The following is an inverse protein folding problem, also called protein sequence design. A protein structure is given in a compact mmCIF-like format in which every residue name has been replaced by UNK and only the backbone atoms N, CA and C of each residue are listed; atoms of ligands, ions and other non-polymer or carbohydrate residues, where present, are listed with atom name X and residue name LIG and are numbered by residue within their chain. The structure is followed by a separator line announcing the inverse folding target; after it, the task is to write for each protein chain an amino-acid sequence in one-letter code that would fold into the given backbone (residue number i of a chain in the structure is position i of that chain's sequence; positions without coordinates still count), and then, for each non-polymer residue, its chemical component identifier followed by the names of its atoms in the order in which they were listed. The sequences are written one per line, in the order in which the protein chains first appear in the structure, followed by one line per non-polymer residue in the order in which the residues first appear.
data_IF_775754889571
#
_entry.id   IF_775754889571
#
_cell.length_a   1.000
_cell.length_b   1.000
_cell.length_c   1.000
_cell.angle_alpha   90.00
_cell.angle_beta   90.00
_cell.angle_gamma   90.00
#
_symmetry.space_group_name_H-M   'P 1'
#
loop_
_entity.id
_entity.type
_entity.pdbx_description
1 polymer ?
#
# COMPACT_ATOMS: atom_id res chain seq x y z
N UNK A 1 3.60 -44.42 11.07
CA UNK A 1 2.70 -44.00 12.74
C UNK A 1 2.19 -42.65 11.65
N UNK A 2 1.89 -42.60 11.07
CA UNK A 2 0.76 -41.16 10.60
C UNK A 2 0.44 -40.24 11.56
N UNK A 3 1.51 -39.42 12.08
CA UNK A 3 0.46 -38.14 12.92
C UNK A 3 -0.56 -37.23 12.10
N UNK A 4 -1.63 -37.71 12.96
CA UNK A 4 -3.08 -36.85 12.44
C UNK A 4 -2.28 -35.49 13.12
N UNK A 5 -2.30 -34.46 11.96
CA UNK A 5 -2.55 -33.00 11.70
C UNK A 5 -3.65 -33.06 11.53
N UNK A 6 -4.50 -33.18 12.17
CA UNK A 6 -6.17 -32.50 12.95
C UNK A 6 -5.59 -31.61 14.12
N UNK A 7 -4.94 -30.34 13.92
CA UNK A 7 -4.68 -29.53 14.52
C UNK A 7 -5.54 -28.27 13.83
N UNK A 8 -6.50 -27.54 14.77
CA UNK A 8 -7.38 -26.88 14.26
C UNK A 8 -6.86 -25.41 13.51
N UNK A 9 -6.89 -25.40 12.82
CA UNK A 9 -7.10 -24.04 11.89
C UNK A 9 -7.96 -23.39 12.41
N UNK A 10 -8.04 -22.75 13.42
CA UNK A 10 -8.60 -21.66 13.83
C UNK A 10 -7.98 -20.72 13.01
N UNK A 11 -9.24 -19.79 12.34
CA UNK A 11 -9.16 -18.92 11.47
C UNK A 11 -7.97 -17.91 12.04
N UNK A 12 -6.74 -17.34 11.47
CA UNK A 12 -5.85 -16.75 12.04
C UNK A 12 -7.03 -15.18 11.87
N UNK A 13 -7.61 -15.13 12.72
CA UNK A 13 -7.92 -14.02 12.68
C UNK A 13 -7.37 -12.54 13.50
N UNK A 14 -7.09 -12.25 12.28
CA UNK A 14 -5.54 -10.37 12.93
C UNK A 14 -6.71 -9.89 13.98
N UNK A 15 -6.42 -10.13 15.11
CA UNK A 15 -6.62 -9.00 16.05
C UNK A 15 -6.00 -7.61 16.18
N UNK A 16 -6.50 -6.69 15.98
CA UNK A 16 -5.77 -5.21 15.97
C UNK A 16 -6.71 -4.28 17.26
N UNK A 17 -7.45 -4.93 18.20
CA UNK A 17 -8.34 -4.28 18.88
C UNK A 17 -7.15 -3.43 19.78
N UNK A 18 -7.36 -2.08 20.06
CA UNK A 18 -6.60 -1.06 20.14
C UNK A 18 -5.17 -0.12 20.16
N UNK A 19 -5.49 -1.03 18.66
CA UNK A 19 -4.52 -0.64 17.48
C UNK A 19 -4.84 0.73 17.26
N UNK A 20 -4.26 1.66 16.66
CA UNK A 20 -4.29 2.95 16.37
C UNK A 20 -4.14 2.88 14.76
N UNK A 21 -4.97 3.19 13.51
CA UNK A 21 -4.25 3.07 12.25
C UNK A 21 -4.78 4.12 11.43
N UNK A 22 -4.10 4.64 10.98
CA UNK A 22 -3.97 6.15 9.96
C UNK A 22 -3.90 5.40 8.56
N UNK A 23 -4.94 5.44 7.54
CA UNK A 23 -5.28 5.05 5.95
C UNK A 23 -5.45 6.12 5.06
N UNK A 24 -4.25 6.60 4.29
CA UNK A 24 -4.25 7.66 3.47
C UNK A 24 -5.29 7.70 2.47
N UNK A 25 -5.75 8.33 1.70
CA UNK A 25 -6.69 8.31 0.57
C UNK A 25 -7.97 7.41 0.71
N UNK A 26 -8.26 7.86 1.59
CA UNK A 26 -9.68 6.83 2.12
C UNK A 26 -10.45 5.96 1.37
N UNK A 27 -10.76 7.24 0.23
CA UNK A 27 -12.29 6.87 -0.47
C UNK A 27 -11.48 5.88 -1.81
N UNK A 28 -10.19 5.86 -2.16
CA UNK A 28 -9.95 5.60 -3.49
C UNK A 28 -8.67 4.48 -2.93
N UNK A 29 -8.63 3.67 -4.31
CA UNK A 29 -7.50 2.73 -4.26
C UNK A 29 -7.85 1.40 -3.38
N UNK A 30 -7.07 1.47 -2.64
CA UNK A 30 -7.12 0.33 -1.19
C UNK A 30 -7.30 0.61 0.35
N UNK A 31 -7.57 2.03 -0.13
CA UNK A 31 -8.66 2.74 1.14
C UNK A 31 -9.47 2.35 1.40
N UNK A 32 -11.13 2.08 1.11
CA UNK A 32 -11.88 1.74 1.37
C UNK A 32 -11.70 0.03 1.71
N UNK A 33 -11.43 -0.91 1.17
CA UNK A 33 -11.81 -2.05 1.48
C UNK A 33 -10.43 -1.87 3.32
N UNK A 34 -9.64 -1.32 2.92
CA UNK A 34 -8.44 -1.51 4.26
C UNK A 34 -8.95 -0.78 5.39
N UNK A 35 -10.03 0.09 5.24
CA UNK A 35 -10.87 1.03 6.24
C UNK A 35 -11.59 -0.18 6.77
N UNK A 36 -12.10 -1.23 6.30
CA UNK A 36 -13.37 -2.03 6.38
C UNK A 36 -12.63 -3.27 7.17
N UNK A 37 -11.78 -3.82 6.54
CA UNK A 37 -10.91 -4.87 7.09
C UNK A 37 -10.50 -4.67 8.38
N UNK A 38 -9.50 -3.28 8.75
CA UNK A 38 -8.73 -2.79 9.88
C UNK A 38 -10.24 -2.82 11.11
N UNK A 39 -11.04 -2.53 10.83
CA UNK A 39 -12.36 -2.02 11.39
C UNK A 39 -13.01 -3.58 11.86
N UNK A 40 -12.92 -4.33 11.25
CA UNK A 40 -13.69 -5.37 11.80
C UNK A 40 -12.74 -6.20 12.14
N UNK A 41 -11.21 -5.95 12.25
CA UNK A 41 -10.08 -6.46 13.19
C UNK A 41 -10.13 -5.72 14.62
N UNK A 42 -11.16 -4.86 14.81
CA UNK A 42 -11.21 -4.37 15.92
C UNK A 42 -10.11 -2.87 16.10
N UNK A 43 -8.93 -2.20 15.21
CA UNK A 43 -8.53 -0.94 15.06
C UNK A 43 -9.22 0.50 15.08
N UNK A 44 -8.76 1.04 15.95
CA UNK A 44 -9.46 2.81 16.10
C UNK A 44 -9.09 2.86 14.44
N UNK A 45 -9.67 3.27 13.54
CA UNK A 45 -9.27 3.45 12.02
C UNK A 45 -9.40 5.34 11.92
N UNK A 46 -8.46 5.91 11.45
CA UNK A 46 -8.48 7.35 10.66
C UNK A 46 -8.56 7.16 9.61
N UNK A 47 -9.67 7.40 8.93
CA UNK A 47 -9.14 7.39 7.40
C UNK A 47 -9.18 9.01 6.94
N UNK A 48 -8.30 8.97 6.43
CA UNK A 48 -7.74 10.32 5.73
C UNK A 48 -7.77 10.69 4.59
N UNK A 49 -8.50 11.86 3.89
CA UNK A 49 -8.87 12.45 2.58
C UNK A 49 -8.39 13.79 1.88
N UNK A 50 -7.09 14.30 2.99
CA UNK A 50 -6.08 15.38 2.52
C UNK A 50 -6.08 15.36 1.40
N UNK A 51 -5.50 16.03 1.05
CA UNK A 51 -4.72 16.12 0.09
C UNK A 51 -3.33 16.51 0.14
N UNK A 52 -2.52 15.36 -0.31
CA UNK A 52 -1.23 15.47 0.56
C UNK A 52 -0.24 15.84 -0.32
N UNK A 53 -0.44 16.35 -1.25
CA UNK A 53 0.14 16.90 -2.39
C UNK A 53 0.97 18.35 -1.83
N UNK A 54 0.12 18.97 -0.90
CA UNK A 54 0.53 20.12 0.15
C UNK A 54 1.69 19.40 1.45
N UNK A 55 2.88 20.22 0.82
CA UNK A 55 4.28 20.02 1.83
C UNK A 55 3.55 19.78 3.44
N UNK A 56 2.70 20.64 4.25
CA UNK A 56 2.26 20.75 5.27
C UNK A 56 1.13 19.17 5.87
N UNK A 57 0.18 19.06 4.97
CA UNK A 57 -0.42 17.79 5.23
C UNK A 57 0.05 16.78 6.02
N UNK A 58 0.94 16.40 5.37
CA UNK A 58 1.53 14.62 5.84
C UNK A 58 1.48 15.08 7.39
N UNK A 59 2.57 16.21 7.51
CA UNK A 59 2.92 16.63 8.93
C UNK A 59 1.47 16.74 9.93
N UNK A 60 0.50 17.38 9.63
CA UNK A 60 -0.94 17.82 10.24
C UNK A 60 -1.57 16.76 10.47
N UNK A 61 -2.18 15.55 8.99
CA UNK A 61 -2.61 14.49 10.02
C UNK A 61 -2.06 13.12 10.57
N UNK A 62 -0.84 13.52 10.35
CA UNK A 62 0.09 12.29 11.79
C UNK A 62 -0.05 12.92 12.97
N UNK A 63 0.26 14.14 13.18
CA UNK A 63 -0.40 15.02 14.88
C UNK A 63 -1.74 14.86 14.93
N UNK A 64 -2.68 15.22 14.39
CA UNK A 64 -3.86 14.87 14.66
C UNK A 64 -4.15 13.56 15.04
N UNK A 65 -3.89 12.64 14.10
CA UNK A 65 -4.35 11.15 14.53
C UNK A 65 -3.39 10.82 16.02
N UNK A 66 -2.36 11.43 16.09
CA UNK A 66 -1.96 11.16 17.93
C UNK A 66 -0.92 9.67 17.57
N UNK A 67 -0.94 9.41 18.55
CA UNK A 67 0.00 8.06 18.73
C UNK A 67 -0.22 6.59 17.61
N UNK A 68 0.06 6.67 16.47
CA UNK A 68 0.10 5.78 15.25
C UNK A 68 0.83 4.05 15.99
N UNK A 69 -0.20 3.19 16.10
CA UNK A 69 0.53 1.86 16.03
C UNK A 69 0.91 1.77 14.42
N UNK A 70 0.07 1.70 13.18
CA UNK A 70 0.10 1.36 12.33
C UNK A 70 -0.42 2.66 11.02
N UNK A 71 0.43 2.38 9.90
CA UNK A 71 0.61 3.77 8.91
C UNK A 71 0.20 3.06 7.50
N UNK A 72 -0.67 3.08 7.03
CA UNK A 72 -0.87 2.34 5.50
C UNK A 72 -1.01 3.67 4.59
N UNK A 73 0.09 3.63 4.51
CA UNK A 73 -0.11 4.49 3.29
C UNK A 73 -0.21 4.33 1.75
N UNK A 74 -1.29 4.63 1.49
CA UNK A 74 -2.42 4.06 -0.02
C UNK A 74 -2.21 5.42 -0.44
N UNK A 75 -1.24 5.55 -1.41
CA UNK A 75 -0.59 6.16 -2.43
C UNK A 75 -0.75 6.05 -4.11
N UNK A 76 -2.10 6.49 -4.13
CA UNK A 76 -2.89 6.07 -5.68
C UNK A 76 -2.60 7.71 -6.50
N UNK A 77 -1.66 7.54 -7.64
CA UNK A 77 -1.99 8.49 -9.05
C UNK A 77 -2.15 7.83 -10.24
N UNK A 78 -2.96 9.06 -11.00
CA UNK A 78 -3.41 8.13 -12.37
C UNK A 78 -2.20 7.71 -13.28
N UNK A 79 -2.09 6.76 -13.80
CA UNK A 79 -0.70 5.92 -14.13
C UNK A 79 -0.77 6.73 -15.73
N UNK A 80 -1.15 7.27 -16.57
CA UNK A 80 -1.47 7.71 -17.65
C UNK A 80 -0.50 6.50 -18.47
N UNK A 81 -1.74 5.58 -18.38
CA UNK A 81 -1.20 4.42 -19.64
C UNK A 81 -1.31 4.65 -20.69
N UNK A 82 -0.34 4.39 -21.75
CA UNK A 82 -0.11 4.40 -23.13
C UNK A 82 0.13 5.77 -23.72
N UNK A 83 0.99 6.58 -22.84
CA UNK A 83 1.76 7.61 -22.79
C UNK A 83 3.26 7.10 -23.30
N UNK A 84 3.67 6.96 -24.86
CA UNK A 84 5.07 6.99 -25.06
C UNK A 84 6.38 7.73 -24.26
N UNK A 85 7.10 7.30 -23.99
CA UNK A 85 8.29 7.77 -23.21
C UNK A 85 8.67 9.25 -23.93
N UNK A 86 8.62 9.54 -25.58
CA UNK A 86 9.24 11.09 -25.63
C UNK A 86 7.80 11.47 -25.83
N UNK A 87 6.55 11.34 -24.85
CA UNK A 87 5.38 12.26 -24.85
C UNK A 87 5.36 12.39 -23.17
N UNK A 88 6.28 11.84 -22.68
CA UNK A 88 6.02 11.93 -21.39
C UNK A 88 6.82 13.49 -20.86
N UNK A 89 6.25 14.21 -20.43
CA UNK A 89 6.07 15.84 -19.96
C UNK A 89 6.58 16.05 -18.77
N UNK A 90 6.87 17.49 -18.34
CA UNK A 90 7.42 17.65 -17.09
C UNK A 90 6.60 17.71 -15.93
N UNK A 91 5.14 18.05 -16.36
CA UNK A 91 4.12 18.04 -16.00
C UNK A 91 3.37 16.59 -15.33
N UNK A 92 3.23 15.46 -16.57
CA UNK A 92 3.24 14.04 -16.09
C UNK A 92 4.22 13.39 -15.07
N UNK A 93 5.63 13.61 -15.40
CA UNK A 93 6.43 13.31 -14.53
C UNK A 93 6.39 13.76 -12.89
N UNK A 94 6.01 15.09 -12.92
CA UNK A 94 5.71 15.43 -11.68
C UNK A 94 4.77 15.33 -10.71
N UNK A 95 3.43 15.25 -11.28
CA UNK A 95 2.23 14.99 -10.75
C UNK A 95 2.30 13.44 -9.80
N UNK A 96 2.89 12.30 -10.79
CA UNK A 96 2.57 11.24 -10.35
C UNK A 96 4.03 11.10 -9.00
N UNK A 97 5.05 11.95 -8.84
CA UNK A 97 5.82 11.73 -7.57
C UNK A 97 5.24 12.84 -6.57
N UNK A 98 4.68 13.92 -6.83
CA UNK A 98 3.73 14.67 -6.01
C UNK A 98 2.57 13.83 -5.27
N UNK A 99 2.08 13.01 -6.07
CA UNK A 99 1.04 12.23 -5.25
C UNK A 99 1.64 10.66 -4.75
N UNK A 100 2.17 10.15 -5.07
CA UNK A 100 2.59 9.25 -4.33
C UNK A 100 4.48 9.41 -3.67
N UNK A 101 5.49 9.89 -4.21
CA UNK A 101 6.94 9.76 -3.95
C UNK A 101 7.24 10.89 -2.44
N UNK A 102 6.70 12.00 -2.68
CA UNK A 102 6.96 13.14 -1.63
C UNK A 102 5.74 12.80 -0.25
N UNK A 103 4.63 12.18 -0.56
CA UNK A 103 3.63 12.37 0.21
C UNK A 103 4.55 11.02 0.97
N UNK A 104 4.77 9.63 0.52
CA UNK A 104 5.60 8.87 1.26
C UNK A 104 6.22 9.09 2.11
N UNK A 105 7.37 9.91 2.11
CA UNK A 105 8.40 10.22 3.03
C UNK A 105 8.04 11.48 3.63
N UNK A 106 6.92 12.25 3.47
CA UNK A 106 6.59 12.68 4.30
C UNK A 106 5.78 12.75 5.59
N UNK A 107 5.20 11.38 5.28
CA UNK A 107 4.44 10.45 6.37
C UNK A 107 5.51 9.64 7.19
N UNK A 108 6.33 9.19 6.38
CA UNK A 108 7.28 8.11 7.40
C UNK A 108 7.87 9.23 8.08
N UNK A 109 8.59 10.11 7.60
CA UNK A 109 9.42 11.70 8.75
C UNK A 109 8.62 12.02 9.85
N UNK A 110 6.91 11.94 9.55
CA UNK A 110 6.22 12.58 10.27
C UNK A 110 5.67 11.38 11.70
N UNK A 111 5.52 10.28 10.73
CA UNK A 111 4.88 9.16 12.24
C UNK A 111 6.22 8.67 13.09
N UNK A 112 7.38 8.68 12.12
CA UNK A 112 8.74 7.82 12.50
C UNK A 112 9.29 8.23 14.10
N UNK A 113 9.12 9.74 14.31
CA UNK A 113 9.40 9.98 15.86
C UNK A 113 8.65 9.47 17.10
N UNK A 114 7.40 9.08 16.54
CA UNK A 114 6.77 8.42 18.14
C UNK A 114 6.38 6.97 17.76
N UNK A 115 6.93 6.24 16.84
CA UNK A 115 7.35 5.18 16.51
C UNK A 115 8.23 4.66 17.30
N UNK A 116 9.63 5.39 16.83
CA UNK A 116 10.59 5.26 17.64
C UNK A 116 10.73 5.11 19.15
N UNK A 117 10.19 6.47 19.56
CA UNK A 117 9.87 6.63 21.28
C UNK A 117 9.80 5.35 22.06
N UNK A 118 8.14 5.01 21.04
CA UNK A 118 7.33 3.74 21.71
C UNK A 118 8.41 2.29 21.32
N UNK A 119 9.28 2.42 20.68
CA UNK A 119 9.71 1.34 20.06
C UNK A 119 9.01 -0.15 19.45
N UNK A 120 7.97 0.94 18.87
CA UNK A 120 6.55 -0.22 18.05
C UNK A 120 6.20 0.73 16.95
N UNK A 121 6.39 0.19 15.94
CA UNK A 121 5.21 0.64 14.61
C UNK A 121 5.18 -0.37 13.56
N UNK A 122 4.29 0.04 12.52
CA UNK A 122 4.28 -0.81 11.81
C UNK A 122 3.86 0.02 10.22
N UNK A 123 4.64 0.36 9.26
CA UNK A 123 4.21 0.86 8.02
C UNK A 123 4.25 0.15 6.66
N UNK A 124 2.89 0.18 5.84
CA UNK A 124 2.44 -0.47 5.45
C UNK A 124 2.35 0.48 3.88
N UNK A 125 2.88 -0.27 3.00
CA UNK A 125 2.56 1.03 1.71
C UNK A 125 2.54 -0.24 0.89
N UNK A 126 1.18 0.90 -0.04
CA UNK A 126 0.64 -0.24 -1.20
C UNK A 126 1.44 0.41 -2.38
N UNK A 127 2.41 -0.45 -2.89
CA UNK A 127 3.49 -0.41 -4.14
C UNK A 127 2.51 -0.75 -5.44
N UNK A 128 3.98 -1.27 -6.75
CA UNK A 128 3.65 -1.73 -7.83
C UNK A 128 4.29 -2.98 -8.10
N UNK A 129 4.26 -3.80 -8.82
CA UNK A 129 5.08 -4.90 -9.11
C UNK A 129 5.40 -3.84 -10.39
N UNK A 130 5.19 -3.05 -11.33
CA UNK A 130 5.75 -2.01 -12.24
C UNK A 130 7.13 -2.17 -12.68
N UNK A 131 8.02 -1.89 -11.43
CA UNK A 131 9.63 -1.38 -11.17
C UNK A 131 9.91 -3.14 -11.29
N UNK A 132 9.50 -4.15 -10.78
CA UNK A 132 10.45 -5.25 -11.21
C UNK A 132 10.26 -5.82 -12.43
N UNK A 133 9.43 -5.85 -13.23
CA UNK A 133 9.05 -6.24 -14.35
C UNK A 133 9.01 -5.05 -15.79
N UNK A 134 8.99 -3.95 -15.69
CA UNK A 134 8.78 -3.05 -16.39
C UNK A 134 7.76 -3.29 -17.31
N UNK A 135 6.87 -2.02 -17.51
CA UNK A 135 5.44 -1.88 -18.36
C UNK A 135 6.13 -0.57 -19.24
N UNK A 136 6.05 -1.13 -20.80
CA UNK A 136 5.97 -0.13 -21.88
C UNK A 136 5.03 1.01 -21.97
N UNK A 137 5.39 2.21 -22.29
CA UNK A 137 4.02 3.41 -22.11
C UNK A 137 3.65 3.18 -20.49
N UNK A 138 4.67 3.39 -19.63
CA UNK A 138 3.97 3.75 -18.12
C UNK A 138 5.30 4.36 -17.42
N UNK A 139 6.44 5.06 -17.73
CA UNK A 139 7.56 5.56 -17.40
C UNK A 139 7.68 5.74 -16.06
N UNK A 140 6.54 7.02 -16.43
CA UNK A 140 6.95 7.82 -15.06
C UNK A 140 6.21 7.83 -13.71
N UNK A 141 5.31 6.79 -13.74
CA UNK A 141 4.16 5.55 -12.90
C UNK A 141 5.54 4.59 -12.21
N UNK A 142 6.14 3.51 -13.01
CA UNK A 142 7.08 2.60 -12.93
C UNK A 142 8.33 3.43 -12.07
N UNK A 143 8.89 4.80 -12.75
CA UNK A 143 9.65 5.57 -11.89
C UNK A 143 9.26 5.77 -10.22
N UNK A 144 8.27 6.47 -10.19
CA UNK A 144 7.70 6.38 -9.24
C UNK A 144 7.11 5.60 -7.92
N UNK A 145 6.90 4.05 -8.67
CA UNK A 145 6.56 3.42 -7.94
C UNK A 145 8.10 2.42 -7.80
N UNK A 146 9.45 2.67 -8.52
CA UNK A 146 10.07 2.12 -7.85
C UNK A 146 10.75 3.28 -6.85
N UNK A 147 10.02 4.45 -6.88
CA UNK A 147 11.05 4.75 -5.90
C UNK A 147 10.41 4.70 -4.77
N UNK A 148 9.19 4.63 -4.30
CA UNK A 148 8.54 4.04 -3.24
C UNK A 148 9.36 2.67 -2.87
N UNK A 149 9.64 1.95 -3.78
CA UNK A 149 10.19 0.58 -3.14
C UNK A 149 11.39 0.40 -2.86
N UNK A 150 12.67 1.43 -3.36
CA UNK A 150 13.51 2.01 -2.92
C UNK A 150 13.91 2.33 -1.47
N UNK A 151 12.56 3.16 -1.67
CA UNK A 151 12.39 4.16 0.00
C UNK A 151 12.27 3.09 1.23
N UNK A 152 11.24 2.30 0.86
CA UNK A 152 10.78 1.71 1.51
C UNK A 152 11.58 0.66 2.17
N UNK A 153 12.60 -0.28 1.49
CA UNK A 153 13.87 -0.94 1.60
C UNK A 153 14.50 -0.60 2.84
N UNK A 154 14.95 1.01 1.93
CA UNK A 154 15.79 1.80 3.05
C UNK A 154 15.60 2.09 4.16
N UNK A 155 14.48 2.69 4.56
CA UNK A 155 13.99 2.94 5.56
C UNK A 155 13.44 1.61 6.69
N UNK A 156 13.19 0.37 6.01
CA UNK A 156 12.91 -0.66 6.73
C UNK A 156 14.45 -1.09 7.54
N UNK A 157 15.10 -1.25 6.88
CA UNK A 157 16.56 -1.07 7.53
C UNK A 157 16.91 -0.10 8.92
N UNK A 158 16.83 0.73 8.05
CA UNK A 158 17.27 2.18 9.22
C UNK A 158 16.37 2.14 10.58
N UNK A 159 15.07 1.80 10.51
CA UNK A 159 13.94 1.37 11.34
C UNK A 159 13.58 0.34 12.33
N UNK A 160 14.50 -1.04 11.34
CA UNK A 160 14.50 -2.11 12.33
C UNK A 160 14.73 -2.57 13.32
N UNK A 161 15.68 -1.56 13.73
CA UNK A 161 16.77 -1.39 15.26
C UNK A 161 15.65 -1.21 16.50
N UNK A 162 15.10 -0.34 15.71
CA UNK A 162 13.54 0.24 16.85
C UNK A 162 12.43 -0.73 17.06
N UNK A 163 12.24 -1.54 16.67
CA UNK A 163 11.07 -2.51 16.32
C UNK A 163 9.83 -2.52 15.13
N UNK A 164 10.63 -1.33 14.42
CA UNK A 164 9.90 -0.63 13.32
C UNK A 164 9.54 -1.45 11.87
N UNK A 165 8.88 -2.41 11.66
CA UNK A 165 8.59 -2.98 10.24
C UNK A 165 7.88 -1.69 9.07
N UNK A 166 8.53 -1.77 8.40
CA UNK A 166 8.43 -0.96 7.27
C UNK A 166 8.18 -2.23 5.95
N UNK A 167 7.15 -1.78 5.51
CA UNK A 167 6.82 -3.06 3.85
C UNK A 167 5.97 -2.19 2.78
N UNK A 168 6.41 -3.10 1.83
CA UNK A 168 5.73 -2.61 0.21
C UNK A 168 4.92 -3.67 -0.12
N UNK A 169 3.65 -3.69 -0.33
CA UNK A 169 3.09 -4.74 -0.82
C UNK A 169 3.37 -4.22 -2.61
N UNK A 170 4.48 -5.19 -3.51
CA UNK A 170 4.20 -4.93 -5.06
C UNK A 170 3.00 -5.62 -5.68
N UNK A 171 2.02 -4.76 -5.67
CA UNK A 171 0.61 -4.91 -6.47
C UNK A 171 0.81 -5.32 -7.63
N UNK A 172 0.00 -6.14 -8.26
CA UNK A 172 -0.39 -6.84 -9.79
C UNK A 172 -1.94 -6.96 -10.09
N UNK A 173 -2.50 -6.32 -10.89
CA UNK A 173 -3.89 -6.38 -11.33
C UNK A 173 -4.74 -6.78 -10.18
N UNK A 174 -4.83 -5.67 -9.53
CA UNK A 174 -5.77 -6.33 -7.91
C UNK A 174 -7.20 -4.85 -8.52
N UNK A 175 -8.40 -5.15 -8.28
CA UNK A 175 -9.27 -4.57 -8.64
C UNK A 175 -9.54 -3.41 -8.04
N UNK A 176 -9.53 -2.13 -8.76
CA UNK A 176 -10.24 -1.20 -8.15
C UNK A 176 -10.25 0.15 -9.51
N UNK A 177 -11.43 0.75 -9.05
CA UNK A 177 -11.89 1.99 -9.75
C UNK A 177 -10.93 3.03 -10.79
N UNK A 178 -9.85 2.90 -9.30
CA UNK A 178 -8.49 4.09 -9.83
C UNK A 178 -7.73 3.56 -11.39
N UNK A 179 -7.47 2.05 -10.60
CA UNK A 179 -6.85 1.51 -12.55
C UNK A 179 -7.78 0.71 -13.31
N UNK A 180 -8.43 -0.30 -12.65
CA UNK A 180 -9.10 -1.04 -13.47
C UNK A 180 -11.02 -0.71 -13.45
N UNK A 181 -11.10 0.50 -13.48
CA UNK A 181 -12.63 0.26 -13.85
C UNK A 181 -13.66 -0.44 -14.61
N UNK A 182 -14.84 -1.04 -14.48
CA UNK A 182 -15.88 -1.75 -14.63
C UNK A 182 -15.66 -1.64 -16.56
N UNK A 183 -16.05 -0.74 -16.92
CA UNK A 183 -15.80 -0.34 -18.52
C UNK A 183 -14.34 -1.05 -18.89
N UNK A 184 -13.35 -1.29 -18.34
CA UNK A 184 -11.95 -1.43 -18.64
C UNK A 184 -12.16 -3.45 -18.32
N UNK A 185 -12.84 -3.33 -17.24
CA UNK A 185 -13.04 -5.28 -16.54
C UNK A 185 -13.56 -5.69 -17.82
N UNK A 186 -15.10 -5.05 -18.48
CA UNK A 186 -15.81 -5.67 -19.35
C UNK A 186 -15.70 -5.51 -20.54
N UNK A 187 -14.29 -5.10 -20.48
CA UNK A 187 -13.70 -5.70 -22.41
C UNK A 187 -13.00 -6.42 -22.69
N UNK A 188 -13.46 -7.36 -23.58
CA UNK A 188 -12.94 -8.24 -23.94
C UNK A 188 -11.43 -8.35 -24.55
N UNK A 189 -10.96 -7.75 -24.95
CA UNK A 189 -9.58 -7.22 -25.17
C UNK A 189 -8.74 -7.35 -23.66
N UNK A 190 -9.37 -6.55 -22.44
CA UNK A 190 -8.75 -6.45 -21.21
C UNK A 190 -8.88 -7.77 -20.85
N UNK A 191 -9.70 -8.93 -20.90
CA UNK A 191 -9.86 -10.07 -20.23
C UNK A 191 -8.95 -10.88 -21.07
N UNK A 192 -8.95 -10.94 -22.56
CA UNK A 192 -7.92 -11.85 -23.13
C UNK A 192 -7.01 -11.50 -22.37
N UNK A 193 -5.99 -9.90 -22.83
CA UNK A 193 -4.79 -9.75 -22.01
C UNK A 193 -4.86 -10.74 -20.60
N UNK A 194 -5.70 -10.26 -19.40
CA UNK A 194 -5.78 -10.37 -18.22
C UNK A 194 -5.28 -12.56 -18.26
N UNK A 195 -6.25 -13.08 -18.50
CA UNK A 195 -5.99 -14.80 -19.00
C UNK A 195 -4.37 -14.82 -19.53
N UNK A 196 -3.97 -14.37 -20.44
CA UNK A 196 -2.33 -14.52 -20.73
C UNK A 196 -1.30 -14.27 -19.77
N UNK A 197 -1.74 -12.78 -19.38
CA UNK A 197 -1.03 -12.37 -18.38
C UNK A 197 -0.58 -12.67 -16.72
N UNK A 198 -1.79 -13.28 -16.31
CA UNK A 198 -2.30 -13.70 -14.93
C UNK A 198 -2.41 -15.02 -15.07
N UNK A 199 -1.74 -15.76 -14.05
CA UNK A 199 -2.07 -17.12 -14.21
C UNK A 199 -3.37 -17.66 -13.64
N UNK A 200 -3.95 -16.65 -12.91
CA UNK A 200 -5.08 -17.37 -12.20
C UNK A 200 -6.48 -16.68 -13.21
N UNK A 201 -6.06 -15.86 -14.28
CA UNK A 201 -6.95 -15.61 -15.33
C UNK A 201 -7.96 -14.25 -14.95
N UNK A 202 -8.05 -13.68 -13.94
CA UNK A 202 -8.61 -12.98 -13.30
C UNK A 202 -8.06 -11.40 -12.13
N UNK A 203 -8.51 -10.51 -11.85
CA UNK A 203 -8.17 -9.29 -11.33
C UNK A 203 -8.16 -10.61 -9.63
N UNK A 204 -6.97 -9.75 -8.86
CA UNK A 204 -7.32 -9.86 -7.75
C UNK A 204 -8.75 -9.44 -6.84
N UNK A 205 -9.20 -9.52 -5.50
CA UNK A 205 -10.25 -8.57 -5.10
C UNK A 205 -9.42 -7.88 -4.44
N UNK A 206 -10.01 -6.86 -4.01
CA UNK A 206 -9.58 -6.04 -2.94
C UNK A 206 -8.94 -6.35 -1.43
N UNK A 207 -9.71 -7.51 -0.96
CA UNK A 207 -9.87 -8.19 0.12
C UNK A 207 -8.71 -9.35 0.22
N UNK A 208 -8.53 -9.70 -0.99
CA UNK A 208 -7.43 -10.85 -1.08
C UNK A 208 -5.96 -10.46 -1.23
N UNK A 209 -5.86 -8.77 -1.64
CA UNK A 209 -4.54 -7.58 -1.44
C UNK A 209 -4.70 -7.64 -0.04
N UNK A 210 -5.86 -6.83 0.56
CA UNK A 210 -5.90 -6.22 2.06
C UNK A 210 -5.69 -7.71 2.99
N UNK A 211 -5.67 -8.25 2.74
CA UNK A 211 -4.95 -9.73 3.52
C UNK A 211 -3.73 -9.99 4.04
N UNK A 212 -3.01 -9.85 3.05
CA UNK A 212 -1.64 -9.50 3.06
C UNK A 212 -1.00 -8.49 3.99
N UNK A 213 -1.50 -6.82 3.71
CA UNK A 213 -1.59 -5.64 4.61
C UNK A 213 -2.01 -6.18 6.05
N UNK A 214 -2.93 -7.03 6.28
CA UNK A 214 -3.34 -7.36 7.43
C UNK A 214 -2.38 -8.78 8.27
N UNK A 215 -2.31 -9.28 7.58
CA UNK A 215 -0.51 -9.93 8.12
C UNK A 215 0.14 -9.38 8.54
N UNK A 216 0.92 -8.14 7.59
CA UNK A 216 2.01 -7.48 7.81
C UNK A 216 1.61 -6.06 8.98
N UNK A 217 0.14 -6.10 9.22
CA UNK A 217 -0.16 -5.39 10.39
C UNK A 217 0.30 -6.33 11.82
N UNK A 218 0.13 -7.18 11.79
CA UNK A 218 -0.21 -8.22 12.91
C UNK A 218 0.98 -8.16 13.47
N UNK A 219 1.12 -9.63 14.25
CA UNK A 219 2.75 -9.96 15.37
C UNK A 219 3.28 -10.68 14.24
N UNK A 220 2.31 -11.75 13.56
CA UNK A 220 2.81 -12.69 13.02
C UNK A 220 4.19 -12.16 11.88
N UNK A 221 3.83 -10.96 11.45
CA UNK A 221 5.03 -10.69 10.67
C UNK A 221 6.18 -9.66 10.99
N UNK A 222 6.57 -9.55 12.10
CA UNK A 222 7.37 -9.32 13.20
C UNK A 222 8.90 -8.77 12.72
N UNK A 223 9.16 -10.10 11.93
CA UNK A 223 10.42 -10.43 11.29
C UNK A 223 10.19 -9.92 9.82
N UNK A 224 9.43 -9.51 9.62
CA UNK A 224 9.61 -9.08 8.04
C UNK A 224 9.69 -7.24 8.08
N UNK A 225 11.09 -7.35 7.44
CA UNK A 225 11.35 -5.75 7.08
C UNK A 225 11.82 -5.50 5.42
N UNK A 226 11.57 -4.59 4.40
CA UNK A 226 11.95 -4.12 3.56
C UNK A 226 10.95 -4.47 2.07
#
# INVERSE_FOLDING_TARGET
TLMNFQGTMDNMTVNLAGKRVLVTQADDYMGPQSIESFRAAGAEVIADRTDLTDPGAAAQIVKDAGPLDILIANLAAPNHYGVPVAEVDDEIWASVFDIMVHPLHRLVRAAAPGMIEREQGKIIVYGSATPLRGMARLAAYTAARGAQAAYVRAVGVELARNNIQVNLIAQNFVESDVYYPKSMQENPKFQANLKRDVPLGRLARAEEDVALAMFLASHDSDFFVG
#
